data_IF_396291301400
#
_entry.id   IF_396291301400
#
_cell.length_a   1.000
_cell.length_b   1.000
_cell.length_c   1.000
_cell.angle_alpha   90.00
_cell.angle_beta   90.00
_cell.angle_gamma   90.00
#
_symmetry.space_group_name_H-M   'P 1'
#
loop_
_entity.id
_entity.type
_entity.pdbx_description
1 polymer ?
#
# COMPACT_ATOMS: atom_id res chain seq x y z
N UNK A 1 9.09 -4.47 -10.28
CA UNK A 1 7.56 -3.46 -10.30
C UNK A 1 8.37 -2.69 -11.26
N UNK A 2 7.52 -2.67 -12.22
CA UNK A 2 7.92 -1.31 -13.68
C UNK A 2 7.47 -0.04 -13.05
N UNK A 3 8.02 1.44 -13.83
CA UNK A 3 7.46 2.86 -13.23
C UNK A 3 6.25 2.59 -13.71
N UNK A 4 5.41 2.44 -14.93
CA UNK A 4 4.05 2.52 -15.11
C UNK A 4 3.17 1.74 -13.86
N UNK A 5 3.77 0.82 -13.01
CA UNK A 5 3.15 -0.03 -12.04
C UNK A 5 3.05 0.97 -10.68
N UNK A 6 4.56 1.35 -10.67
CA UNK A 6 4.62 2.20 -9.54
C UNK A 6 3.71 3.80 -9.75
N UNK A 7 4.08 4.13 -10.31
CA UNK A 7 2.57 5.79 -10.87
C UNK A 7 1.20 5.40 -10.76
N UNK A 8 0.67 3.78 -11.14
CA UNK A 8 -0.72 3.14 -10.81
C UNK A 8 -1.19 3.18 -9.23
N UNK A 9 0.47 2.56 -9.00
CA UNK A 9 -0.24 2.47 -7.12
C UNK A 9 0.07 3.94 -6.32
N UNK A 10 0.51 4.76 -6.85
CA UNK A 10 0.85 5.86 -5.90
C UNK A 10 -0.25 6.66 -6.49
N UNK A 11 -0.68 6.74 -7.26
CA UNK A 11 -2.52 7.68 -8.34
C UNK A 11 -3.30 6.83 -7.32
N UNK A 12 -3.18 5.55 -7.37
CA UNK A 12 -4.56 5.27 -6.93
C UNK A 12 -4.53 5.44 -5.46
N UNK A 13 -3.45 5.24 -4.72
CA UNK A 13 -3.60 4.97 -3.40
C UNK A 13 -3.57 6.93 -2.55
N UNK A 14 -2.98 7.74 -3.32
CA UNK A 14 -2.85 8.92 -3.30
C UNK A 14 -4.96 9.70 -3.33
N UNK A 15 -5.45 9.03 -4.13
CA UNK A 15 -7.02 9.28 -4.61
C UNK A 15 -7.77 8.88 -3.48
N UNK A 16 -7.46 8.07 -2.57
CA UNK A 16 -8.12 7.43 -1.60
C UNK A 16 -7.58 7.74 -0.35
N UNK A 17 -6.55 7.95 -0.04
CA UNK A 17 -5.66 8.30 1.40
C UNK A 17 -4.68 9.64 1.39
N UNK A 18 -5.10 10.70 0.60
CA UNK A 18 -4.38 11.62 0.13
C UNK A 18 -3.19 11.69 -0.38
N UNK A 19 -2.86 13.09 -0.49
CA UNK A 19 -1.37 13.36 -1.12
C UNK A 19 -0.51 12.96 -0.51
N UNK A 20 -0.23 12.98 0.68
CA UNK A 20 0.35 12.94 1.77
C UNK A 20 0.68 11.47 2.18
N UNK A 21 0.15 10.64 1.91
CA UNK A 21 0.24 9.56 1.80
C UNK A 21 1.84 8.68 1.53
N UNK A 22 1.93 7.70 2.51
CA UNK A 22 3.34 7.27 2.07
C UNK A 22 3.14 5.49 2.32
N UNK A 23 3.62 5.19 1.30
CA UNK A 23 3.45 4.09 0.50
C UNK A 23 4.78 3.30 0.19
N UNK A 24 4.48 1.63 0.54
CA UNK A 24 5.67 1.14 1.30
C UNK A 24 5.21 -0.53 0.35
N UNK A 25 6.37 -0.66 -0.36
CA UNK A 25 6.20 -2.04 -0.96
C UNK A 25 7.24 -2.99 0.28
N UNK A 26 7.01 -3.89 0.92
CA UNK A 26 7.42 -4.87 1.73
C UNK A 26 7.84 -6.08 1.82
N UNK A 27 6.93 -6.90 1.06
CA UNK A 27 7.06 -8.09 0.57
C UNK A 27 8.59 -8.72 0.08
N UNK A 28 9.23 -9.85 0.31
CA UNK A 28 10.30 -9.88 -0.59
C UNK A 28 10.09 -10.69 -1.63
N UNK A 29 9.03 -10.92 -2.11
CA UNK A 29 8.41 -12.11 -2.94
C UNK A 29 8.06 -10.98 -4.47
N UNK A 30 8.43 -11.60 -5.64
CA UNK A 30 8.47 -10.51 -6.66
C UNK A 30 7.14 -10.87 -7.11
N UNK A 31 6.75 -12.36 -7.12
CA UNK A 31 5.13 -12.68 -7.67
C UNK A 31 4.26 -12.28 -6.83
N UNK A 32 4.26 -11.53 -5.43
CA UNK A 32 3.34 -10.84 -4.18
C UNK A 32 3.81 -9.41 -4.52
N UNK A 33 2.50 -8.59 -3.98
CA UNK A 33 2.24 -7.06 -3.92
C UNK A 33 1.48 -7.04 -2.76
N UNK A 34 2.75 -6.62 -1.95
CA UNK A 34 2.65 -6.25 0.12
C UNK A 34 2.70 -5.03 0.29
N UNK A 35 1.45 -4.15 0.06
CA UNK A 35 1.33 -2.46 0.10
C UNK A 35 1.10 -2.17 1.65
N UNK A 36 2.11 -1.31 2.09
CA UNK A 36 1.81 -0.57 3.81
C UNK A 36 1.19 0.97 2.89
N UNK A 37 0.47 1.52 3.55
CA UNK A 37 -0.09 3.01 3.39
C UNK A 37 -0.18 3.31 4.61
N UNK A 38 0.55 4.34 4.83
CA UNK A 38 0.47 5.40 6.15
C UNK A 38 0.10 6.79 5.89
N UNK A 39 -1.03 7.37 6.12
CA UNK A 39 -1.67 8.46 5.87
C UNK A 39 -2.51 8.93 7.49
N UNK A 40 -2.21 10.40 7.39
CA UNK A 40 -3.55 10.79 8.28
C UNK A 40 -5.17 10.60 7.83
N UNK A 41 -5.38 10.32 6.79
CA UNK A 41 -6.59 9.71 6.74
C UNK A 41 -7.62 9.07 7.84
N UNK A 42 -8.86 8.56 7.82
CA UNK A 42 -9.31 7.53 8.67
C UNK A 42 -8.97 5.77 8.00
N UNK A 43 -8.50 5.18 8.78
CA UNK A 43 -8.67 3.80 8.47
C UNK A 43 -9.98 3.27 8.38
N UNK A 44 -10.66 3.34 7.36
CA UNK A 44 -11.80 2.45 7.18
C UNK A 44 -12.09 1.54 6.00
N UNK A 45 -13.43 1.36 5.58
CA UNK A 45 -13.50 0.36 4.46
C UNK A 45 -12.90 0.67 3.24
N UNK A 46 -12.45 1.80 3.03
CA UNK A 46 -12.07 2.31 1.56
C UNK A 46 -10.89 1.62 0.99
N UNK A 47 -9.91 0.69 2.66
CA UNK A 47 -8.82 -0.01 1.66
C UNK A 47 -9.33 -1.37 0.92
N UNK A 48 -10.45 -1.96 0.94
CA UNK A 48 -11.32 -2.78 -0.05
C UNK A 48 -11.49 -2.08 -1.28
N UNK A 49 -12.03 -1.05 -1.52
CA UNK A 49 -12.13 -0.15 -2.51
C UNK A 49 -10.73 -0.09 -2.99
N UNK A 50 -10.03 0.69 -2.43
CA UNK A 50 -8.06 0.57 -2.89
C UNK A 50 -7.59 -0.42 -3.56
N UNK A 51 -7.61 -1.81 -2.77
CA UNK A 51 -7.28 -2.50 -3.17
C UNK A 51 -7.95 -3.61 -4.47
N UNK A 52 -9.55 -3.02 -4.51
CA UNK A 52 -10.20 -3.33 -5.80
C UNK A 52 -9.71 -2.68 -6.96
N UNK A 53 -9.12 -1.53 -7.00
CA UNK A 53 -9.05 -0.77 -8.29
C UNK A 53 -7.76 -1.19 -8.27
N UNK A 54 -6.97 -1.85 -7.68
CA UNK A 54 -5.00 -2.35 -7.58
C UNK A 54 -5.44 -3.35 -8.87
N UNK A 55 -6.29 -4.36 -7.94
CA UNK A 55 -6.47 -5.70 -8.72
C UNK A 55 -7.31 -5.46 -10.06
N UNK A 56 -7.67 -4.81 -10.48
CA UNK A 56 -8.15 -4.66 -12.12
C UNK A 56 -6.81 -4.06 -12.78
N UNK A 57 -5.61 -4.05 -12.53
CA UNK A 57 -4.70 -3.57 -13.39
C UNK A 57 -3.27 -4.55 -13.34
N UNK A 58 -2.82 -4.22 -11.91
CA UNK A 58 -1.89 -4.95 -11.76
C UNK A 58 -2.15 -6.62 -11.47
N UNK A 59 -1.47 -7.39 -12.24
CA UNK A 59 -1.38 -8.92 -12.12
C UNK A 59 -0.23 -9.56 -11.28
N UNK A 60 -1.03 -10.01 -10.35
CA UNK A 60 0.20 -10.50 -9.65
C UNK A 60 -0.58 -11.78 -8.60
N UNK A 61 -0.06 -12.63 -8.29
CA UNK A 61 -0.56 -13.93 -7.69
C UNK A 61 -1.50 -14.07 -6.34
N UNK A 62 -0.46 -12.48 -5.85
CA UNK A 62 -1.26 -12.06 -4.56
C UNK A 62 -1.22 -10.85 -4.08
N UNK A 63 -2.36 -9.68 -4.10
CA UNK A 63 -2.25 -8.39 -3.51
C UNK A 63 -2.78 -8.26 -1.75
N UNK A 64 -1.72 -7.87 -1.14
CA UNK A 64 -2.28 -6.69 0.12
C UNK A 64 -2.01 -5.60 0.41
N UNK A 65 -2.74 -4.85 1.28
CA UNK A 65 -2.74 -3.86 1.28
C UNK A 65 -3.46 -3.32 2.81
N UNK A 66 -2.38 -2.84 3.50
CA UNK A 66 -2.08 -3.19 4.74
C UNK A 66 -2.10 -1.22 5.10
N UNK A 67 -3.30 -0.70 6.00
CA UNK A 67 -3.25 0.94 6.08
C UNK A 67 -3.19 1.03 7.59
N UNK A 68 -2.50 2.02 7.61
CA UNK A 68 -2.22 2.66 9.18
C UNK A 68 -2.18 4.02 9.39
N UNK A 69 -2.87 4.46 10.41
CA UNK A 69 -2.54 5.90 10.49
C UNK A 69 -1.15 6.80 11.07
N UNK A 70 -1.09 7.47 10.68
CA UNK A 70 0.57 8.41 11.09
C UNK A 70 0.22 8.95 12.68
N UNK A 71 1.53 8.22 13.25
CA UNK A 71 2.14 8.15 14.59
C UNK A 71 1.22 6.99 15.52
N UNK A 72 0.34 5.91 14.64
CA UNK A 72 0.30 5.00 15.58
C UNK A 72 0.77 4.12 15.79
N UNK A 73 0.24 3.50 17.19
CA UNK A 73 1.36 1.78 17.10
C UNK A 73 0.91 0.98 15.98
N UNK A 74 2.55 1.02 15.47
CA UNK A 74 2.51 0.01 14.36
C UNK A 74 2.21 -1.37 14.90
N UNK A 75 1.47 -2.64 14.17
CA UNK A 75 1.49 -3.89 14.53
C UNK A 75 1.39 -4.79 13.45
N UNK A 76 1.29 -6.21 13.90
CA UNK A 76 1.34 -7.11 12.44
C UNK A 76 2.37 -6.75 11.73
N UNK A 77 2.58 -7.01 10.12
CA UNK A 77 2.56 -6.64 8.90
C UNK A 77 3.27 -6.00 8.34
N UNK A 78 2.66 -4.52 9.42
CA UNK A 78 3.25 -3.23 8.97
C UNK A 78 4.46 -2.67 9.93
N UNK A 79 4.62 -3.77 10.81
CA UNK A 79 5.85 -3.56 11.28
C UNK A 79 7.18 -4.72 10.70
N UNK A 80 7.00 -5.17 9.61
CA UNK A 80 7.69 -5.52 8.17
C UNK A 80 8.16 -4.06 7.32
N UNK A 81 6.96 -3.62 7.04
CA UNK A 81 7.04 -2.15 5.99
C UNK A 81 7.53 -1.14 6.61
N UNK A 82 7.75 -0.93 7.84
CA UNK A 82 8.70 0.22 8.67
C UNK A 82 10.08 -0.32 8.57
N UNK A 83 10.48 -1.69 8.84
CA UNK A 83 12.04 -2.10 9.04
C UNK A 83 12.44 -2.20 7.77
N UNK A 84 11.58 -3.38 6.62
CA UNK A 84 12.39 -3.12 5.31
C UNK A 84 11.66 -2.80 4.52
N UNK A 85 10.74 -1.96 4.13
CA UNK A 85 9.91 -1.53 3.20
C UNK A 85 10.21 -0.28 2.28
N UNK A 86 10.43 -0.82 0.96
CA UNK A 86 10.92 -0.42 -0.18
C UNK A 86 9.85 1.27 -0.08
N UNK A 87 10.09 2.55 -0.16
CA UNK A 87 9.46 3.74 -0.23
C UNK A 87 8.96 3.79 -1.76
N UNK A 88 7.63 4.03 -2.36
CA UNK A 88 7.19 3.59 -3.81
C UNK A 88 7.69 5.40 -4.29
#
# INVERSE_FOLDING_TARGET
MSQGEIEFIKDTVQRFYGADAVIRNFGPDPNRLEIHVETDAETDMRKYDCLGVLLTRIDRAQISLEVTRRGEKVRGSAKLAYRQGVIL
#
